data_IF_425237306523
#
_entry.id   IF_425237306523
#
_cell.length_a   1.000
_cell.length_b   1.000
_cell.length_c   1.000
_cell.angle_alpha   90.00
_cell.angle_beta   90.00
_cell.angle_gamma   90.00
#
_symmetry.space_group_name_H-M   'P 1'
#
loop_
_entity.id
_entity.type
_entity.pdbx_description
1 polymer ?
#
# COMPACT_ATOMS: atom_id res chain seq x y z
N UNK A 1 1.32 -31.93 -18.46
CA UNK A 1 0.05 -30.57 -17.79
C UNK A 1 -0.40 -30.87 -16.82
N UNK A 2 -1.17 -32.05 -16.39
CA UNK A 2 -1.29 -32.79 -15.25
C UNK A 2 -0.54 -32.04 -14.07
N UNK A 3 0.59 -32.41 -14.03
CA UNK A 3 1.39 -32.67 -12.59
C UNK A 3 1.40 -30.93 -12.44
N UNK A 4 1.65 -29.94 -12.83
CA UNK A 4 1.72 -28.14 -12.75
C UNK A 4 0.33 -28.45 -12.54
N UNK A 5 -1.12 -28.37 -13.17
CA UNK A 5 -2.16 -28.24 -12.65
C UNK A 5 -2.61 -28.85 -11.01
N UNK A 6 -1.94 -29.72 -10.89
CA UNK A 6 -2.17 -30.53 -9.28
C UNK A 6 -1.25 -29.28 -8.39
N UNK A 7 -0.40 -28.74 -8.88
CA UNK A 7 0.57 -27.74 -8.20
C UNK A 7 0.05 -26.55 -8.03
N UNK A 8 -0.47 -25.57 -8.84
CA UNK A 8 -1.03 -24.68 -9.18
C UNK A 8 -2.12 -24.57 -8.43
N UNK A 9 -3.37 -25.49 -8.86
CA UNK A 9 -4.53 -24.93 -8.63
C UNK A 9 -5.00 -25.15 -7.03
N UNK A 10 -4.40 -25.45 -5.70
CA UNK A 10 -4.70 -25.64 -4.34
C UNK A 10 -4.11 -24.72 -4.14
N UNK A 11 -2.96 -23.67 -5.02
CA UNK A 11 -2.64 -22.60 -4.04
C UNK A 11 -3.51 -21.41 -4.91
N UNK A 12 -3.79 -21.07 -6.04
CA UNK A 12 -4.72 -20.75 -6.67
C UNK A 12 -5.80 -20.24 -5.67
N UNK A 13 -6.84 -21.44 -5.48
CA UNK A 13 -7.76 -21.73 -4.98
C UNK A 13 -8.02 -21.35 -2.93
N UNK A 14 -7.07 -21.26 -2.73
CA UNK A 14 -6.73 -21.38 -1.42
C UNK A 14 -6.18 -19.54 -1.65
N UNK A 15 -5.35 -18.83 -2.24
CA UNK A 15 -5.31 -17.73 -2.57
C UNK A 15 -6.97 -16.57 -2.89
N UNK A 16 -7.46 -17.51 -3.75
CA UNK A 16 -8.48 -16.88 -4.39
C UNK A 16 -9.56 -16.35 -3.20
N UNK A 17 -9.47 -18.22 -2.20
CA UNK A 17 -11.13 -18.08 -0.59
C UNK A 17 -10.66 -16.92 0.07
N UNK A 18 -8.88 -16.90 0.33
CA UNK A 18 -8.77 -15.60 1.10
C UNK A 18 -9.18 -14.63 0.79
N UNK A 19 -8.93 -14.14 -0.84
CA UNK A 19 -9.54 -12.65 -0.96
C UNK A 19 -11.24 -12.37 -1.33
N UNK A 20 -11.70 -13.81 -0.80
CA UNK A 20 -13.19 -13.38 -0.83
C UNK A 20 -14.05 -13.78 -0.22
N UNK A 21 -13.53 -13.53 1.17
CA UNK A 21 -14.08 -13.73 2.81
C UNK A 21 -14.84 -12.44 3.29
N UNK A 22 -15.97 -12.81 3.83
CA UNK A 22 -16.10 -11.66 4.84
C UNK A 22 -15.52 -10.69 5.70
N UNK A 23 -14.52 -11.35 6.08
CA UNK A 23 -12.91 -10.98 6.86
C UNK A 23 -11.94 -10.36 6.00
N UNK A 24 -12.09 -9.78 4.92
CA UNK A 24 -11.14 -9.44 3.58
C UNK A 24 -10.70 -7.94 4.38
N UNK A 25 -9.64 -7.76 4.33
CA UNK A 25 -9.32 -6.31 4.78
C UNK A 25 -9.46 -5.22 3.74
N UNK A 26 -9.81 -5.69 2.47
CA UNK A 26 -9.68 -5.07 1.58
C UNK A 26 -11.44 -5.38 0.49
N UNK A 27 -12.37 -4.22 0.94
CA UNK A 27 -13.46 -4.80 -0.06
C UNK A 27 -13.19 -4.48 -1.42
N UNK A 28 -13.54 -5.17 -2.56
CA UNK A 28 -13.17 -4.72 -3.96
C UNK A 28 -14.73 -4.78 -4.46
N UNK A 29 -14.88 -3.46 -4.64
CA UNK A 29 -16.28 -3.18 -5.26
C UNK A 29 -15.73 -2.98 -6.75
N UNK A 30 -16.29 -3.30 -7.71
CA UNK A 30 -15.91 -3.25 -8.67
C UNK A 30 -15.53 -1.79 -9.53
N UNK A 31 -16.60 -1.07 -9.49
CA UNK A 31 -16.21 0.56 -9.86
C UNK A 31 -15.48 1.04 -9.04
N UNK A 32 -14.73 0.63 -7.54
CA UNK A 32 -13.53 1.25 -7.03
C UNK A 32 -12.47 0.31 -7.42
N UNK A 33 -12.49 -0.76 -7.65
CA UNK A 33 -11.04 -1.52 -8.52
C UNK A 33 -10.91 -0.54 -10.25
N UNK A 34 -11.77 -0.84 -10.26
CA UNK A 34 -11.39 -0.05 -11.74
C UNK A 34 -11.46 1.56 -11.73
N UNK A 35 -11.76 2.60 -11.34
CA UNK A 35 -11.05 3.39 -10.72
C UNK A 35 -9.68 4.00 -9.99
N UNK A 36 -9.63 2.95 -9.15
CA UNK A 36 -8.21 2.87 -8.28
C UNK A 36 -7.26 1.55 -8.96
N UNK A 37 -7.70 0.88 -8.81
CA UNK A 37 -6.56 -0.18 -9.56
C UNK A 37 -6.30 -0.55 -10.98
N UNK A 38 -6.78 0.40 -12.16
CA UNK A 38 -6.48 0.66 -13.48
C UNK A 38 -5.64 2.29 -13.69
N UNK A 39 -6.85 3.24 -13.29
CA UNK A 39 -5.79 4.39 -13.42
C UNK A 39 -4.35 4.65 -12.33
N UNK A 40 -4.42 4.22 -11.26
CA UNK A 40 -3.04 4.14 -10.25
C UNK A 40 -1.88 3.14 -10.94
N UNK A 41 -2.09 2.38 -11.69
CA UNK A 41 -1.67 0.71 -11.69
C UNK A 41 -0.65 1.47 -12.83
N UNK A 42 -0.42 2.16 -12.99
CA UNK A 42 1.22 2.61 -14.05
C UNK A 42 2.37 2.44 -13.97
N UNK A 43 2.93 2.02 -15.18
CA UNK A 43 4.16 1.92 -14.70
C UNK A 43 5.03 3.00 -15.96
N UNK A 44 6.11 3.54 -16.04
CA UNK A 44 6.83 4.45 -16.97
C UNK A 44 7.88 3.32 -17.36
N UNK A 45 7.77 2.74 -18.59
CA UNK A 45 8.34 1.99 -19.42
C UNK A 45 9.81 2.72 -19.31
N UNK A 46 9.94 3.47 -19.47
CA UNK A 46 11.70 4.24 -19.09
C UNK A 46 11.46 3.72 -18.03
N UNK A 47 11.84 3.95 -16.73
CA UNK A 47 11.73 3.49 -15.26
C UNK A 47 12.79 1.93 -15.47
N UNK A 48 12.40 1.25 -15.98
CA UNK A 48 12.59 -0.20 -15.81
C UNK A 48 14.30 -0.13 -16.48
N UNK A 49 14.83 1.44 -17.12
CA UNK A 49 16.18 1.43 -17.81
C UNK A 49 16.56 2.47 -16.94
N UNK A 50 16.19 3.99 -17.11
CA UNK A 50 16.75 4.76 -15.95
C UNK A 50 17.03 4.40 -14.56
N UNK A 51 18.54 4.89 -14.51
CA UNK A 51 19.17 4.74 -12.96
C UNK A 51 19.36 6.57 -12.42
N UNK A 52 19.39 5.87 -11.18
CA UNK A 52 19.19 7.47 -10.44
C UNK A 52 17.42 7.96 -9.76
N UNK A 53 17.95 9.33 -9.48
CA UNK A 53 16.99 9.43 -8.89
C UNK A 53 15.54 10.40 -9.70
N UNK A 54 14.87 9.23 -10.45
CA UNK A 54 13.75 9.07 -11.41
C UNK A 54 12.65 8.10 -11.02
N UNK A 55 11.78 8.97 -10.82
CA UNK A 55 10.59 8.07 -10.12
C UNK A 55 9.34 8.43 -11.50
N UNK A 56 8.83 7.95 -11.74
CA UNK A 56 7.92 7.57 -12.97
C UNK A 56 7.00 6.92 -13.26
N UNK A 57 5.48 6.98 -13.06
CA UNK A 57 4.84 7.99 -12.74
C UNK A 57 4.86 8.68 -10.84
N UNK A 58 4.79 10.19 -11.10
CA UNK A 58 5.50 10.52 -9.76
C UNK A 58 4.02 10.37 -9.34
N UNK A 59 3.50 9.72 -8.58
CA UNK A 59 2.30 9.62 -7.45
C UNK A 59 1.72 10.38 -6.67
N UNK A 60 3.35 11.10 -6.01
CA UNK A 60 2.64 12.30 -5.27
C UNK A 60 2.25 13.60 -6.17
N UNK A 61 2.70 13.96 -7.33
CA UNK A 61 2.09 14.54 -7.98
C UNK A 61 0.61 14.26 -8.67
N UNK A 62 0.06 13.04 -8.92
CA UNK A 62 -0.66 12.88 -9.59
C UNK A 62 -1.67 11.95 -8.42
N UNK A 63 -1.40 11.95 -7.34
CA UNK A 63 -2.66 11.50 -6.48
C UNK A 63 -2.40 11.82 -4.95
N UNK A 64 -1.38 12.62 -4.60
CA UNK A 64 -0.73 12.99 -3.33
C UNK A 64 -0.41 11.82 -2.55
N UNK A 65 0.66 10.90 -3.36
CA UNK A 65 0.81 9.56 -2.54
C UNK A 65 1.96 9.36 -2.94
N UNK A 66 2.46 9.48 -1.60
CA UNK A 66 3.90 9.06 -1.08
C UNK A 66 4.77 7.53 -1.76
N UNK A 67 4.16 7.03 -2.22
CA UNK A 67 4.15 5.78 -2.68
C UNK A 67 5.08 5.97 -4.06
N UNK A 68 6.47 5.00 -3.95
CA UNK A 68 7.16 5.10 -5.04
C UNK A 68 7.02 3.65 -5.87
N UNK A 69 7.23 3.51 -7.21
CA UNK A 69 7.44 2.88 -7.51
C UNK A 69 8.49 2.55 -8.02
N UNK A 70 9.49 1.56 -7.88
CA UNK A 70 10.92 1.07 -8.10
C UNK A 70 10.55 0.13 -9.12
N UNK A 71 11.12 -0.02 -10.31
CA UNK A 71 11.23 -1.07 -10.92
C UNK A 71 12.17 -1.41 -12.03
N UNK A 72 13.32 -0.01 -11.82
CA UNK A 72 14.84 -0.44 -12.04
C UNK A 72 15.59 -1.95 -12.26
N UNK A 73 15.69 -2.33 -13.73
CA UNK A 73 16.42 -3.66 -13.95
C UNK A 73 17.96 -3.95 -13.00
N UNK A 74 18.72 -2.67 -13.47
CA UNK A 74 20.22 -2.86 -13.40
C UNK A 74 20.74 -2.67 -14.64
N UNK A 75 21.40 -1.74 -14.93
CA UNK A 75 22.14 -2.21 -16.58
C UNK A 75 23.03 -3.28 -16.41
N UNK A 76 23.53 -3.54 -15.18
CA UNK A 76 24.40 -4.94 -15.14
C UNK A 76 24.10 -6.12 -15.15
N UNK A 77 22.84 -6.10 -14.54
CA UNK A 77 21.62 -7.51 -14.50
C UNK A 77 21.81 -7.93 -15.79
N UNK A 78 20.89 -6.68 -16.81
CA UNK A 78 20.63 -6.63 -18.09
C UNK A 78 21.50 -7.18 -19.00
N UNK A 79 22.90 -6.82 -18.76
CA UNK A 79 23.92 -7.10 -19.56
C UNK A 79 24.50 -8.23 -19.71
N UNK A 80 24.20 -9.09 -18.18
CA UNK A 80 24.84 -10.32 -18.33
C UNK A 80 22.99 -11.27 -18.51
N UNK A 81 22.71 -10.83 -18.44
CA UNK A 81 21.32 -12.02 -18.84
C UNK A 81 21.57 -11.71 -20.70
N UNK A 82 21.27 -10.79 -21.02
CA UNK A 82 21.80 -10.60 -22.68
C UNK A 82 22.98 -11.39 -23.38
N UNK A 83 23.88 -11.76 -22.38
CA UNK A 83 24.80 -12.47 -22.41
C UNK A 83 24.87 -13.91 -22.39
N UNK A 84 23.93 -14.25 -21.19
CA UNK A 84 22.96 -15.63 -20.98
C UNK A 84 21.72 -15.96 -22.09
N UNK A 85 21.49 -15.38 -22.71
CA UNK A 85 20.42 -15.55 -23.50
C UNK A 85 21.63 -15.86 -25.27
N UNK A 86 22.57 -15.26 -25.51
CA UNK A 86 23.05 -15.30 -26.53
C UNK A 86 23.98 -16.81 -26.76
N UNK A 87 24.13 -16.97 -24.99
CA UNK A 87 24.56 -18.06 -24.77
C UNK A 87 24.20 -19.60 -25.09
N UNK A 88 24.62 -20.51 -26.13
CA UNK A 88 23.70 -21.79 -26.55
C UNK A 88 22.82 -23.02 -25.62
N UNK A 89 22.81 -22.36 -24.49
CA UNK A 89 22.47 -23.57 -23.19
C UNK A 89 20.82 -23.65 -23.74
N UNK A 90 20.89 -24.79 -22.89
CA UNK A 90 19.47 -25.31 -23.00
C UNK A 90 18.46 -24.77 -22.34
N UNK A 91 17.32 -24.62 -22.47
CA UNK A 91 16.19 -23.92 -21.48
C UNK A 91 16.09 -22.07 -21.53
N UNK A 92 17.38 -21.60 -22.18
CA UNK A 92 17.08 -20.22 -22.30
C UNK A 92 16.23 -19.48 -22.70
N UNK A 93 15.47 -19.87 -24.09
CA UNK A 93 14.24 -19.59 -24.89
C UNK A 93 12.71 -19.29 -23.41
N UNK A 94 12.91 -20.26 -23.02
CA UNK A 94 11.99 -20.23 -21.54
C UNK A 94 11.64 -19.03 -20.67
N UNK A 95 13.33 -19.02 -20.50
CA UNK A 95 13.79 -18.12 -19.76
C UNK A 95 13.42 -16.06 -20.34
N UNK A 96 14.11 -16.16 -21.96
CA UNK A 96 13.62 -15.01 -22.20
C UNK A 96 12.30 -15.14 -22.15
N UNK A 97 11.24 -15.35 -22.97
CA UNK A 97 9.88 -15.71 -22.74
C UNK A 97 9.33 -15.30 -21.48
N UNK A 98 10.06 -15.98 -20.41
CA UNK A 98 9.32 -15.07 -18.85
C UNK A 98 9.64 -13.63 -18.64
N UNK A 99 11.25 -13.42 -19.41
CA UNK A 99 11.45 -12.03 -19.05
C UNK A 99 10.43 -11.28 -19.53
N UNK A 100 10.43 -11.67 -21.12
CA UNK A 100 9.63 -10.48 -21.55
C UNK A 100 7.70 -10.61 -21.40
N UNK A 101 7.26 -11.53 -21.06
CA UNK A 101 6.10 -11.61 -20.28
C UNK A 101 6.16 -11.14 -19.24
N UNK A 102 6.81 -11.48 -18.22
CA UNK A 102 6.57 -10.66 -16.96
C UNK A 102 6.98 -9.50 -16.80
N UNK A 103 7.20 -8.65 -17.47
CA UNK A 103 8.07 -7.54 -18.08
C UNK A 103 6.80 -6.57 -18.71
N UNK A 104 6.40 -7.52 -19.46
CA UNK A 104 4.94 -6.31 -20.67
C UNK A 104 3.81 -6.45 -19.43
N UNK A 105 3.86 -7.46 -18.50
CA UNK A 105 2.48 -7.22 -17.63
C UNK A 105 2.59 -6.34 -16.58
N UNK A 106 4.11 -5.95 -16.23
CA UNK A 106 4.55 -5.25 -15.06
C UNK A 106 4.27 -3.67 -15.63
N UNK A 107 4.12 -3.52 -16.78
CA UNK A 107 4.16 -2.26 -17.70
C UNK A 107 2.49 -1.66 -16.92
N UNK A 108 1.68 -2.47 -16.70
CA UNK A 108 0.23 -2.51 -16.27
C UNK A 108 -0.88 -2.37 -17.57
N UNK A 109 -2.15 -1.81 -16.82
CA UNK A 109 -3.22 -2.20 -18.09
C UNK A 109 -3.41 -1.21 -19.04
N UNK A 110 -2.22 0.04 -19.42
CA UNK A 110 -2.03 0.93 -20.44
C UNK A 110 -0.50 1.39 -21.04
N UNK A 111 0.06 1.67 -21.76
CA UNK A 111 1.14 1.97 -21.82
C UNK A 111 1.33 3.21 -21.29
N UNK A 112 2.51 3.38 -20.62
CA UNK A 112 3.01 4.65 -20.40
C UNK A 112 4.23 4.74 -20.51
N UNK A 113 5.03 6.12 -20.89
CA UNK A 113 6.44 6.05 -21.56
C UNK A 113 6.48 8.16 -21.13
N UNK A 114 7.69 7.51 -20.63
CA UNK A 114 8.17 9.24 -20.52
C UNK A 114 7.18 10.42 -19.73
N UNK A 115 6.51 9.76 -18.94
CA UNK A 115 5.93 10.64 -18.03
C UNK A 115 4.41 10.70 -18.26
N UNK A 116 4.20 10.26 -19.33
CA UNK A 116 2.48 10.47 -19.73
C UNK A 116 2.23 9.29 -20.31
N UNK A 117 0.67 8.51 -20.82
CA UNK A 117 -0.46 7.75 -21.13
C UNK A 117 0.73 8.18 -22.58
N UNK A 118 0.55 6.92 -23.26
CA UNK A 118 0.36 7.29 -25.12
C UNK A 118 -1.09 6.41 -25.56
N UNK A 119 -1.14 7.60 -26.44
CA UNK A 119 -2.28 7.41 -27.46
C UNK A 119 -2.63 6.95 -28.39
N UNK A 120 -3.40 6.47 -28.71
CA UNK A 120 -4.42 5.93 -30.22
C UNK A 120 -4.59 7.09 -30.40
N UNK A 121 -5.13 7.24 -32.03
CA UNK A 121 -6.02 8.49 -32.81
C UNK A 121 -7.14 8.76 -32.02
N UNK A 122 -8.08 9.64 -31.60
CA UNK A 122 -9.03 10.08 -30.84
C UNK A 122 -8.85 10.32 -29.32
N UNK A 123 -7.63 10.11 -28.93
CA UNK A 123 -7.35 10.53 -27.08
C UNK A 123 -7.31 9.44 -26.64
N UNK A 124 -7.45 7.93 -27.15
CA UNK A 124 -7.80 6.52 -26.60
C UNK A 124 -6.43 6.19 -25.80
N UNK A 125 -6.26 5.75 -24.64
CA UNK A 125 -5.25 4.62 -24.46
C UNK A 125 -4.76 3.60 -24.84
N UNK A 126 -3.42 3.50 -25.02
CA UNK A 126 -2.91 2.46 -25.81
C UNK A 126 -3.00 0.88 -24.83
N UNK A 127 -3.73 0.27 -24.82
CA UNK A 127 -4.49 -1.33 -24.10
C UNK A 127 -2.89 -1.83 -23.96
N UNK A 128 -3.09 -2.71 -22.49
CA UNK A 128 -1.29 -3.10 -22.87
C UNK A 128 -2.17 -4.93 -22.52
N UNK A 129 -1.39 -6.03 -22.54
CA UNK A 129 -2.16 -7.71 -22.13
C UNK A 129 -2.48 -7.57 -20.68
N UNK A 130 -2.34 -6.92 -19.85
CA UNK A 130 -2.69 -7.13 -18.47
C UNK A 130 -4.32 -6.48 -18.28
N UNK A 131 -4.57 -5.29 -19.56
CA UNK A 131 -6.02 -4.98 -19.48
C UNK A 131 -6.65 -6.35 -19.85
N UNK A 132 -6.01 -7.32 -20.98
CA UNK A 132 -7.48 -7.78 -21.47
C UNK A 132 -7.49 -8.88 -20.32
N UNK A 133 -6.32 -9.11 -19.64
CA UNK A 133 -6.02 -10.23 -18.77
C UNK A 133 -7.15 -10.23 -17.31
N UNK A 134 -7.08 -9.03 -17.17
CA UNK A 134 -7.55 -8.01 -16.05
C UNK A 134 -9.35 -8.32 -15.85
N UNK A 135 -9.98 -7.81 -17.44
CA UNK A 135 -11.28 -8.10 -17.73
C UNK A 135 -11.94 -9.48 -18.07
N UNK A 136 -11.16 -10.55 -18.53
CA UNK A 136 -11.06 -11.82 -18.40
C UNK A 136 -10.87 -12.99 -17.34
N UNK A 137 -9.76 -12.39 -16.73
CA UNK A 137 -9.80 -13.48 -15.66
C UNK A 137 -10.27 -13.25 -14.29
N UNK A 138 -10.85 -13.74 -13.82
CA UNK A 138 -11.36 -12.96 -12.27
C UNK A 138 -10.32 -13.05 -11.29
N UNK A 139 -9.32 -13.46 -11.29
CA UNK A 139 -7.96 -13.96 -10.90
C UNK A 139 -7.08 -12.18 -10.47
N UNK A 140 -6.98 -12.04 -12.16
CA UNK A 140 -6.08 -10.50 -12.47
C UNK A 140 -6.93 -9.69 -11.75
N UNK A 141 -8.67 -9.21 -12.06
CA UNK A 141 -9.20 -8.48 -11.32
C UNK A 141 -8.75 -7.93 -10.19
N UNK A 142 -8.16 -9.06 -9.41
CA UNK A 142 -7.67 -8.71 -7.72
C UNK A 142 -6.34 -8.37 -7.98
N UNK A 143 -5.69 -8.21 -9.15
CA UNK A 143 -4.19 -7.47 -8.39
C UNK A 143 -3.74 -6.03 -8.51
N UNK A 144 -3.78 -5.59 -7.84
CA UNK A 144 -3.82 -4.12 -7.71
C UNK A 144 -2.22 -3.21 -7.88
N UNK A 145 -1.64 -4.00 -8.27
CA UNK A 145 -0.01 -3.77 -9.30
C UNK A 145 0.41 -4.42 -9.76
N UNK A 146 0.43 -4.32 -10.88
CA UNK A 146 0.99 -4.76 -12.38
C UNK A 146 2.64 -4.76 -12.18
N UNK A 147 2.91 -3.96 -11.62
CA UNK A 147 4.70 -3.27 -11.54
C UNK A 147 5.04 -4.63 -10.63
N UNK A 148 4.56 -5.31 -9.88
CA UNK A 148 5.09 -7.03 -9.15
C UNK A 148 4.92 -7.77 -10.17
N UNK A 149 4.83 -7.86 -10.86
CA UNK A 149 5.23 -9.13 -11.89
C UNK A 149 6.78 -8.15 -12.39
N UNK A 150 7.61 -7.81 -11.99
CA UNK A 150 8.61 -7.32 -12.60
C UNK A 150 9.66 -8.70 -11.10
N UNK A 151 9.32 -8.48 -10.52
CA UNK A 151 10.22 -9.70 -9.36
C UNK A 151 10.55 -10.85 -10.53
N UNK A 152 9.60 -11.23 -11.42
CA UNK A 152 9.44 -12.38 -12.14
C UNK A 152 11.06 -12.01 -13.18
N UNK A 153 10.40 -11.19 -13.36
CA UNK A 153 11.51 -10.41 -15.10
C UNK A 153 13.01 -10.94 -14.15
N UNK A 154 13.27 -10.07 -12.92
CA UNK A 154 14.56 -10.11 -12.42
C UNK A 154 14.84 -11.29 -11.68
N UNK A 155 14.08 -12.15 -11.66
CA UNK A 155 14.33 -13.57 -11.49
C UNK A 155 15.01 -13.94 -12.61
N UNK A 156 13.67 -14.01 -13.88
CA UNK A 156 14.50 -14.45 -15.35
C UNK A 156 15.49 -14.01 -15.95
N UNK A 157 16.01 -12.54 -15.85
CA UNK A 157 17.41 -11.73 -15.73
C UNK A 157 18.67 -13.01 -15.13
N UNK A 158 18.31 -13.13 -13.55
CA UNK A 158 19.33 -13.97 -12.92
C UNK A 158 19.40 -14.99 -13.45
N UNK A 159 18.39 -16.03 -13.85
CA UNK A 159 18.81 -17.62 -14.06
C UNK A 159 19.56 -16.91 -16.05
N UNK A 160 18.97 -16.23 -16.50
CA UNK A 160 19.73 -15.83 -17.60
C UNK A 160 21.39 -15.32 -17.63
N UNK A 161 21.92 -14.59 -16.44
CA UNK A 161 23.29 -13.83 -16.15
C UNK A 161 23.52 -15.25 -15.50
N UNK A 162 23.50 -16.54 -14.79
CA UNK A 162 23.69 -17.57 -14.43
C UNK A 162 24.27 -18.36 -15.49
N UNK A 163 23.65 -18.45 -16.73
CA UNK A 163 23.25 -19.01 -17.88
C UNK A 163 24.94 -18.96 -18.50
N UNK A 164 25.40 -17.44 -18.46
CA UNK A 164 26.47 -17.01 -19.37
C UNK A 164 27.27 -17.60 -18.52
N UNK A 165 27.32 -17.42 -17.01
CA UNK A 165 28.47 -18.06 -16.15
C UNK A 165 28.65 -19.55 -16.27
N UNK A 166 27.86 -20.17 -16.36
CA UNK A 166 27.64 -21.47 -16.55
C UNK A 166 28.76 -22.15 -17.37
N UNK A 167 28.64 -21.44 -18.44
CA UNK A 167 29.51 -21.89 -20.15
C UNK A 167 31.46 -21.76 -19.91
N UNK A 168 31.20 -21.39 -18.45
CA UNK A 168 33.03 -20.74 -18.45
C UNK A 168 33.03 -21.78 -16.88
N UNK A 169 33.07 -22.83 -16.68
CA UNK A 169 32.92 -23.12 -15.69
C UNK A 169 34.02 -23.44 -14.80
N UNK A 170 35.54 -22.90 -15.05
CA UNK A 170 36.09 -22.82 -14.52
C UNK A 170 36.94 -21.23 -14.19
N UNK A 171 35.82 -20.90 -14.89
CA UNK A 171 35.87 -18.90 -14.21
C UNK A 171 35.08 -18.42 -13.67
N UNK A 172 33.52 -19.29 -13.60
CA UNK A 172 32.47 -19.28 -12.78
C UNK A 172 32.55 -18.66 -11.33
N UNK A 173 34.01 -19.86 -10.61
CA UNK A 173 33.89 -18.99 -9.04
C UNK A 173 34.64 -18.02 -8.98
N UNK A 174 35.36 -17.77 -9.75
CA UNK A 174 35.67 -16.19 -9.23
C UNK A 174 35.15 -15.27 -10.07
N UNK A 175 34.07 -15.37 -11.37
CA UNK A 175 33.20 -14.09 -12.02
C UNK A 175 31.54 -14.22 -11.30
N UNK A 176 31.50 -14.79 -10.70
CA UNK A 176 30.48 -15.40 -9.85
C UNK A 176 29.92 -14.24 -8.89
N UNK A 177 30.97 -14.14 -7.77
CA UNK A 177 30.82 -13.06 -6.41
C UNK A 177 30.93 -11.89 -7.37
N UNK A 178 32.33 -11.74 -8.11
CA UNK A 178 32.34 -10.40 -9.02
C UNK A 178 30.85 -9.65 -9.99
N UNK A 179 30.47 -10.78 -10.49
CA UNK A 179 28.99 -10.11 -11.02
C UNK A 179 28.05 -10.19 -10.15
N UNK A 180 27.72 -10.78 -8.95
CA UNK A 180 26.73 -10.84 -7.40
C UNK A 180 27.12 -9.27 -6.92
N UNK A 181 28.56 -9.06 -6.85
CA UNK A 181 29.19 -7.66 -6.50
C UNK A 181 28.61 -6.62 -7.49
N UNK A 182 28.75 -6.94 -8.89
CA UNK A 182 28.77 -5.92 -9.67
C UNK A 182 27.11 -5.26 -9.63
N UNK A 183 26.13 -6.71 -9.19
CA UNK A 183 24.78 -6.59 -9.47
C UNK A 183 24.76 -5.61 -8.47
N UNK A 184 24.94 -5.83 -7.38
CA UNK A 184 24.59 -5.24 -5.87
C UNK A 184 25.17 -3.86 -5.77
N UNK A 185 26.56 -3.97 -6.58
CA UNK A 185 26.75 -2.33 -6.39
C UNK A 185 25.72 -1.12 -7.69
N UNK A 186 25.48 -1.64 -8.56
CA UNK A 186 23.98 -0.95 -9.62
C UNK A 186 22.98 -0.66 -8.85
N UNK A 187 22.40 -2.13 -7.93
CA UNK A 187 21.06 -1.73 -7.39
C UNK A 187 21.14 -0.64 -6.02
N UNK A 188 22.70 -0.91 -5.23
CA UNK A 188 22.82 0.17 -4.16
C UNK A 188 23.07 1.41 -4.87
N UNK A 189 23.39 2.04 -5.86
CA UNK A 189 24.23 3.03 -6.02
C UNK A 189 23.50 3.97 -7.33
N UNK A 190 23.27 2.94 -8.02
CA UNK A 190 22.01 3.31 -9.49
C UNK A 190 20.68 3.31 -9.36
N UNK A 191 20.33 2.66 -8.56
CA UNK A 191 18.42 2.03 -8.11
C UNK A 191 18.24 3.69 -7.73
N UNK A 192 17.21 4.23 -8.16
CA UNK A 192 16.38 4.99 -7.26
C UNK A 192 15.76 4.59 -6.23
N UNK A 193 15.93 3.55 -5.46
CA UNK A 193 15.29 2.60 -4.69
C UNK A 193 15.93 3.64 -3.61
N UNK A 194 16.00 4.15 -2.06
CA UNK A 194 16.51 4.20 -0.87
C UNK A 194 16.99 3.05 -0.48
N UNK A 195 18.26 3.22 -0.63
CA UNK A 195 19.23 2.45 0.23
C UNK A 195 19.54 3.34 1.63
N UNK A 196 19.68 2.68 2.97
CA UNK A 196 18.89 0.90 3.04
C UNK A 196 17.26 1.44 2.96
N UNK A 197 16.87 0.07 2.76
CA UNK A 197 15.40 0.39 2.72
C UNK A 197 14.80 0.64 3.88
N UNK A 198 14.30 1.75 4.32
CA UNK A 198 13.30 1.73 5.19
C UNK A 198 12.56 1.07 6.20
N UNK A 199 12.84 0.98 7.07
CA UNK A 199 11.67 0.06 8.18
C UNK A 199 11.20 0.84 9.19
N UNK A 200 10.27 0.57 9.81
CA UNK A 200 9.17 0.81 10.82
C UNK A 200 9.23 -0.40 11.85
N UNK A 201 9.35 -0.28 12.88
CA UNK A 201 8.61 -1.05 13.68
C UNK A 201 7.15 -1.34 14.27
N UNK A 202 6.80 -2.46 14.30
CA UNK A 202 5.46 -3.25 14.26
C UNK A 202 4.89 -2.61 16.03
N UNK A 203 5.22 -1.60 16.63
CA UNK A 203 5.10 -1.58 18.14
C UNK A 203 3.73 -1.22 17.73
N UNK A 204 3.53 -1.10 19.03
CA UNK A 204 1.32 -1.53 19.22
C UNK A 204 1.47 -0.57 20.46
N UNK A 205 0.94 0.45 20.91
CA UNK A 205 0.95 1.91 21.75
C UNK A 205 0.16 0.75 23.39
N UNK A 206 1.32 1.01 24.25
CA UNK A 206 0.35 0.64 25.38
C UNK A 206 -1.17 0.58 25.45
N UNK A 207 -1.85 2.02 25.32
CA UNK A 207 -3.13 2.63 25.46
C UNK A 207 -4.21 1.54 25.14
N UNK A 208 -3.38 0.62 24.48
CA UNK A 208 -4.79 0.02 24.08
C UNK A 208 -5.10 -1.18 25.26
N UNK A 209 -4.50 -1.50 26.18
CA UNK A 209 -4.78 -2.46 27.55
C UNK A 209 -5.63 -1.53 28.43
N UNK A 210 -5.26 -0.19 28.01
CA UNK A 210 -6.81 0.25 28.95
C UNK A 210 -7.84 0.43 28.88
N UNK A 211 -8.15 0.35 27.42
CA UNK A 211 -9.56 0.00 26.74
C UNK A 211 -10.52 -1.18 27.61
N UNK A 212 -11.40 -0.99 28.36
CA UNK A 212 -12.14 -1.51 29.16
C UNK A 212 -13.95 -1.94 28.49
N UNK A 213 -13.90 -2.64 28.53
CA UNK A 213 -15.41 -3.67 27.53
C UNK A 213 -15.29 -4.23 26.42
N UNK A 214 -16.17 -5.04 25.49
CA UNK A 214 -16.02 -5.02 24.42
C UNK A 214 -16.62 -3.71 23.15
N UNK A 215 -16.11 -3.57 22.24
CA UNK A 215 -16.64 -2.72 20.84
C UNK A 215 -15.90 -2.20 20.31
N UNK A 216 -15.57 -1.41 19.51
CA UNK A 216 -15.25 -0.75 18.15
C UNK A 216 -14.27 0.22 18.66
N UNK A 217 -12.89 0.69 17.95
CA UNK A 217 -11.97 1.35 18.57
C UNK A 217 -12.16 2.71 16.99
N UNK A 218 -11.96 3.64 17.56
CA UNK A 218 -11.88 5.26 16.47
C UNK A 218 -10.09 5.63 16.98
N UNK A 219 -9.62 4.96 15.40
CA UNK A 219 -7.56 5.86 15.70
C UNK A 219 -7.80 6.77 15.16
N UNK A 220 -7.15 7.89 15.60
CA UNK A 220 -6.79 9.12 14.97
C UNK A 220 -5.18 9.88 14.88
N UNK A 221 -5.18 10.20 13.75
CA UNK A 221 -5.61 10.56 13.00
C UNK A 221 -6.48 10.37 11.77
N UNK A 222 -8.17 10.09 11.66
CA UNK A 222 -8.40 9.74 10.34
C UNK A 222 -7.74 10.29 9.13
N UNK A 223 -7.42 11.62 8.99
CA UNK A 223 -6.65 12.41 8.14
C UNK A 223 -5.22 11.44 7.34
N UNK A 224 -4.80 10.63 7.91
CA UNK A 224 -3.34 9.56 7.48
C UNK A 224 -3.67 8.98 6.39
N UNK A 225 -2.70 9.66 4.91
CA UNK A 225 -2.86 8.73 3.98
C UNK A 225 -2.92 7.20 3.99
N UNK A 226 -3.74 6.67 3.17
CA UNK A 226 -4.39 5.84 3.08
C UNK A 226 -3.44 4.69 3.67
N UNK A 227 -2.47 4.15 2.68
CA UNK A 227 -1.26 3.59 3.16
C UNK A 227 -0.57 3.60 4.53
N UNK A 228 -0.47 4.71 5.04
CA UNK A 228 0.07 5.11 6.52
C UNK A 228 -0.98 4.66 7.50
N UNK A 229 -2.50 4.33 7.37
CA UNK A 229 -3.74 3.93 8.10
C UNK A 229 -3.22 2.61 8.26
N UNK A 230 -2.62 2.21 7.47
CA UNK A 230 -2.67 -0.05 7.40
C UNK A 230 -1.62 -0.10 9.01
N UNK A 231 -1.22 0.94 9.42
CA UNK A 231 -0.61 0.55 11.33
C UNK A 231 -1.93 0.39 12.09
N UNK A 232 -3.36 1.13 11.80
CA UNK A 232 -4.27 0.79 12.44
C UNK A 232 -5.17 -0.59 12.54
N UNK A 233 -4.67 -0.73 11.18
CA UNK A 233 -4.96 -2.58 11.29
C UNK A 233 -3.46 -3.61 11.76
N UNK A 234 -2.50 -3.36 11.75
CA UNK A 234 -1.53 -3.84 12.41
C UNK A 234 -2.05 -3.62 14.44
N UNK A 235 -2.19 -2.47 15.05
CA UNK A 235 -2.85 -2.08 15.98
C UNK A 235 -3.81 -3.01 16.49
N UNK A 236 -5.06 -3.32 15.21
CA UNK A 236 -6.23 -3.90 15.40
C UNK A 236 -5.89 -6.01 15.57
N UNK A 237 -4.47 -6.31 15.31
CA UNK A 237 -3.80 -7.81 15.23
C UNK A 237 -3.96 -7.95 16.36
N UNK A 238 -3.37 -6.83 17.70
CA UNK A 238 -2.89 -6.93 19.05
C UNK A 238 -4.44 -6.82 20.23
N UNK A 239 -4.61 -5.76 19.93
CA UNK A 239 -5.99 -5.73 20.31
C UNK A 239 -7.05 -6.29 20.26
N UNK A 240 -7.62 -6.43 18.97
CA UNK A 240 -8.61 -7.60 18.63
C UNK A 240 -9.91 -7.02 18.54
N UNK A 241 -9.93 -5.82 18.35
CA UNK A 241 -10.98 -5.19 18.40
C UNK A 241 -11.98 -4.35 16.77
N UNK A 242 -12.82 -4.67 16.74
CA UNK A 242 -12.81 -3.76 15.79
C UNK A 242 -12.29 -2.61 15.05
N UNK A 243 -12.14 -2.27 14.18
CA UNK A 243 -12.03 -1.16 13.69
C UNK A 243 -12.60 -0.07 12.61
N UNK A 244 -12.89 1.23 12.24
CA UNK A 244 -13.49 1.69 11.11
C UNK A 244 -13.03 1.64 10.23
N UNK A 245 -11.96 1.57 9.76
CA UNK A 245 -10.57 1.71 9.06
C UNK A 245 -10.50 0.39 8.08
N UNK A 246 -10.22 0.88 6.58
CA UNK A 246 -10.12 -0.29 5.31
C UNK A 246 -8.58 0.40 4.78
N UNK A 247 -7.98 -0.14 3.79
CA UNK A 247 -6.74 -0.03 3.78
C UNK A 247 -6.92 1.05 2.60
N UNK A 248 -8.13 0.78 1.73
CA UNK A 248 -8.49 1.91 0.71
C UNK A 248 -9.59 2.72 0.87
N UNK A 249 -10.26 2.82 2.12
CA UNK A 249 -10.69 3.80 2.13
C UNK A 249 -10.24 4.89 3.65
N UNK A 250 -10.11 6.38 2.63
CA UNK A 250 -9.31 7.07 3.54
C UNK A 250 -9.95 7.67 4.55
N UNK A 251 -11.24 7.96 4.61
CA UNK A 251 -12.52 8.37 5.36
C UNK A 251 -13.79 7.93 5.62
N UNK A 252 -13.90 7.01 6.03
CA UNK A 252 -15.34 5.34 6.56
C UNK A 252 -16.26 6.70 6.71
N UNK A 253 -17.33 6.28 5.45
CA UNK A 253 -18.84 6.92 6.09
C UNK A 253 -19.54 7.08 7.52
N UNK A 254 -18.90 6.03 7.20
CA UNK A 254 -19.91 6.08 9.33
C UNK A 254 -18.91 7.07 10.12
N UNK A 255 -17.89 7.56 9.71
CA UNK A 255 -17.15 8.67 10.54
C UNK A 255 -17.34 10.16 9.93
N UNK A 256 -17.43 10.01 8.54
CA UNK A 256 -18.18 10.98 7.72
C UNK A 256 -19.55 11.56 8.37
N UNK A 257 -20.37 10.57 8.59
CA UNK A 257 -21.76 10.59 9.09
C UNK A 257 -22.25 11.00 10.19
N UNK A 258 -21.32 11.46 11.26
CA UNK A 258 -21.69 11.75 12.39
C UNK A 258 -20.94 12.50 13.15
N UNK A 259 -21.45 13.84 13.77
CA UNK A 259 -20.80 15.16 13.91
C UNK A 259 -19.68 15.05 14.50
N UNK A 260 -19.48 14.75 15.78
CA UNK A 260 -18.21 14.92 15.92
C UNK A 260 -17.20 14.45 15.94
N UNK A 261 -17.25 13.01 14.81
CA UNK A 261 -16.03 12.54 13.94
C UNK A 261 -15.75 12.77 12.78
N UNK A 262 -16.91 13.75 11.98
CA UNK A 262 -16.61 14.96 11.17
C UNK A 262 -16.05 16.51 11.29
N UNK A 263 -16.79 16.69 12.90
CA UNK A 263 -15.54 17.65 13.33
C UNK A 263 -14.35 17.73 13.44
N UNK A 264 -13.94 16.45 14.04
CA UNK A 264 -12.63 15.78 14.17
C UNK A 264 -11.85 16.18 12.73
N UNK A 265 -12.36 15.56 11.54
CA UNK A 265 -11.25 15.24 10.12
C UNK A 265 -11.69 16.62 9.81
N UNK A 266 -12.77 17.50 9.75
CA UNK A 266 -12.40 19.15 9.47
C UNK A 266 -11.64 19.55 10.55
N UNK A 267 -11.25 19.73 11.77
CA UNK A 267 -9.81 20.59 12.52
C UNK A 267 -8.57 19.64 11.76
N UNK A 268 -8.31 17.92 11.47
CA UNK A 268 -7.59 17.63 10.85
C UNK A 268 -6.98 18.37 9.27
N UNK A 269 -8.25 18.84 8.56
CA UNK A 269 -7.94 19.33 7.48
C UNK A 269 -7.68 20.78 7.15
N UNK A 270 -7.95 21.50 8.52
CA UNK A 270 -7.96 22.98 8.77
C UNK A 270 -6.95 23.53 8.68
N UNK A 271 -5.74 24.08 8.28
CA UNK A 271 -4.70 25.26 8.17
C UNK A 271 -4.58 26.03 9.73
N UNK A 272 -6.20 26.30 10.39
CA UNK A 272 -6.05 27.31 11.29
C UNK A 272 -5.95 26.14 12.51
N UNK A 273 -4.97 27.04 13.62
CA UNK A 273 -4.23 26.25 14.66
C UNK A 273 -4.83 26.74 16.05
N UNK A 274 -5.56 27.05 16.02
CA UNK A 274 -6.66 26.90 16.89
C UNK A 274 -7.61 25.99 16.91
N UNK A 275 -8.48 25.56 17.81
CA UNK A 275 -10.02 25.15 18.29
C UNK A 275 -11.33 25.98 17.80
N UNK A 276 -12.09 26.07 17.83
CA UNK A 276 -13.33 26.57 17.14
C UNK A 276 -13.27 27.72 18.56
N UNK A 277 -13.93 29.11 18.47
CA UNK A 277 -14.43 29.16 20.13
C UNK A 277 -15.20 28.51 20.33
N UNK A 278 -16.52 27.99 19.75
CA UNK A 278 -17.53 28.03 20.58
C UNK A 278 -17.40 26.32 19.64
N UNK A 279 -17.82 25.13 20.48
CA UNK A 279 -18.05 23.68 20.46
C UNK A 279 -19.72 23.69 20.00
N UNK A 280 -20.36 22.96 19.22
CA UNK A 280 -21.67 22.36 19.14
C UNK A 280 -21.93 21.47 20.20
N UNK A 281 -22.16 21.87 21.53
CA UNK A 281 -21.99 20.64 22.81
C UNK A 281 -22.89 19.64 22.81
N UNK A 282 -24.42 20.45 22.28
CA UNK A 282 -25.29 19.08 22.22
C UNK A 282 -25.49 18.57 21.41
N UNK A 283 -24.64 18.42 20.26
CA UNK A 283 -24.69 18.36 18.95
C UNK A 283 -23.57 16.80 19.42
N UNK A 284 -21.93 17.37 19.86
CA UNK A 284 -21.36 16.35 20.19
C UNK A 284 -21.85 15.10 21.13
N UNK A 285 -22.24 16.02 21.91
CA UNK A 285 -23.14 15.15 23.22
C UNK A 285 -23.98 13.71 22.22
N UNK A 286 -24.96 14.20 21.77
CA UNK A 286 -25.98 13.46 20.86
C UNK A 286 -24.65 12.36 19.47
N UNK A 287 -23.99 13.41 19.05
CA UNK A 287 -23.25 12.38 18.21
C UNK A 287 -22.21 11.21 18.97
N UNK A 288 -21.59 11.32 20.24
CA UNK A 288 -21.02 10.65 21.21
C UNK A 288 -22.08 9.34 21.14
N UNK A 289 -23.38 9.79 21.95
CA UNK A 289 -24.36 8.68 22.41
C UNK A 289 -24.41 7.40 20.77
N UNK A 290 -24.49 8.32 19.86
CA UNK A 290 -24.69 7.42 18.52
C UNK A 290 -23.86 6.55 18.38
N UNK A 291 -22.50 7.25 18.38
CA UNK A 291 -21.34 5.96 17.79
C UNK A 291 -21.28 5.45 19.59
N UNK A 292 -22.00 5.19 20.43
CA UNK A 292 -22.12 4.03 21.32
C UNK A 292 -23.13 3.21 21.17
N UNK A 293 -24.40 3.35 20.56
CA UNK A 293 -24.89 2.70 20.24
C UNK A 293 -24.52 2.04 19.03
N UNK A 294 -23.41 2.14 18.39
CA UNK A 294 -23.36 1.70 17.03
C UNK A 294 -22.29 0.58 17.72
N UNK A 295 -21.72 0.76 18.47
CA UNK A 295 -20.67 -0.49 19.36
C UNK A 295 -19.43 0.29 19.67
N UNK A 296 -19.08 1.75 18.96
CA UNK A 296 -18.04 2.14 19.59
C UNK A 296 -17.63 2.22 20.88
N UNK A 297 -16.30 1.84 21.17
CA UNK A 297 -15.94 2.06 23.28
C UNK A 297 -15.06 3.42 22.90
N UNK A 298 -14.34 3.19 22.18
CA UNK A 298 -13.00 4.15 22.49
C UNK A 298 -13.04 4.71 21.44
N UNK A 299 -11.86 6.33 21.37
CA UNK A 299 -10.76 6.81 20.42
C UNK A 299 -9.73 7.33 21.21
N UNK A 300 -8.88 6.51 20.46
CA UNK A 300 -7.06 6.84 20.63
C UNK A 300 -6.83 8.14 20.05
N UNK A 301 -5.97 8.91 20.22
CA UNK A 301 -5.74 9.84 19.87
C UNK A 301 -3.87 9.68 19.58
N UNK A 302 -3.29 9.19 18.81
CA UNK A 302 -1.87 8.94 18.39
C UNK A 302 -1.54 10.46 18.30
N UNK A 303 -0.79 11.13 19.68
CA UNK A 303 -0.45 12.42 19.38
C UNK A 303 0.99 12.47 18.27
N UNK A 304 1.91 11.23 18.73
CA UNK A 304 2.97 11.05 17.64
C UNK A 304 2.88 11.16 16.08
N UNK A 305 1.53 10.78 15.88
CA UNK A 305 1.14 11.31 14.20
C UNK A 305 0.74 12.53 13.80
N UNK A 306 0.54 13.35 15.00
CA UNK A 306 0.00 14.93 14.19
C UNK A 306 1.03 15.49 14.60
N UNK A 307 0.65 16.76 13.65
CA UNK A 307 2.00 18.04 13.73
C UNK A 307 1.59 18.39 14.89
N UNK A 308 2.53 18.80 15.99
CA UNK A 308 1.85 19.18 17.27
C UNK A 308 0.62 20.22 17.84
N UNK A 309 0.51 21.24 16.66
CA UNK A 309 -0.41 22.51 16.93
C UNK A 309 -1.45 21.61 16.47
N UNK A 310 -1.85 21.19 15.46
CA UNK A 310 -3.00 19.85 15.34
C UNK A 310 -3.26 19.08 16.19
N UNK A 311 -2.43 18.02 16.95
CA UNK A 311 -2.53 17.33 17.75
C UNK A 311 -3.08 17.69 18.72
N UNK A 312 -3.01 19.03 19.50
CA UNK A 312 -3.07 19.87 20.23
C UNK A 312 -4.57 20.28 20.60
N UNK A 313 -4.85 20.80 19.03
CA UNK A 313 -6.23 21.34 18.81
C UNK A 313 -7.20 20.36 18.87
N UNK A 314 -7.05 19.04 18.00
CA UNK A 314 -7.75 17.88 18.27
C UNK A 314 -8.24 17.15 19.96
N UNK A 315 -6.88 16.98 20.31
CA UNK A 315 -7.02 16.80 22.23
C UNK A 315 -7.53 18.27 22.80
N UNK A 316 -7.94 19.25 22.88
CA UNK A 316 -8.77 20.29 23.14
C UNK A 316 -9.92 19.82 22.68
N UNK A 317 -10.30 19.74 21.71
CA UNK A 317 -11.98 19.13 21.40
C UNK A 317 -12.26 17.90 21.92
N UNK A 318 -11.94 17.37 21.97
CA UNK A 318 -11.76 15.94 22.48
C UNK A 318 -11.98 15.97 24.13
N UNK A 319 -11.27 16.82 25.02
CA UNK A 319 -10.87 16.76 26.45
C UNK A 319 -12.59 17.50 26.78
N UNK A 320 -12.86 18.48 25.84
CA UNK A 320 -14.04 19.92 26.18
C UNK A 320 -15.30 18.30 25.57
N UNK A 321 -15.11 17.66 24.56
CA UNK A 321 -16.25 16.94 24.41
C UNK A 321 -16.48 16.28 25.11
N UNK A 322 -15.46 15.05 25.52
CA UNK A 322 -15.79 13.36 26.42
C UNK A 322 -15.32 13.58 27.64
N UNK A 323 -15.02 15.26 28.05
CA UNK A 323 -13.90 14.82 29.55
C UNK A 323 -12.47 14.42 29.10
N UNK A 324 -11.63 14.30 30.21
CA UNK A 324 -10.24 14.62 30.14
C UNK A 324 -9.55 12.64 29.94
N UNK A 325 -8.82 12.55 29.09
CA UNK A 325 -8.44 11.44 28.91
C UNK A 325 -7.70 11.24 29.40
N UNK A 326 -7.00 9.64 28.91
CA UNK A 326 -5.79 8.90 29.56
C UNK A 326 -4.80 9.00 28.95
N UNK A 327 -3.85 9.37 29.35
CA UNK A 327 -2.50 9.72 28.36
C UNK A 327 -1.56 8.16 28.99
N UNK A 328 -0.98 8.00 27.62
CA UNK A 328 -0.13 6.43 27.74
C UNK A 328 0.97 6.71 26.75
N UNK A 329 2.07 6.41 27.02
CA UNK A 329 2.54 6.64 25.78
C UNK A 329 2.75 7.64 24.83
N UNK A 330 2.07 8.57 24.99
CA UNK A 330 2.65 9.81 24.19
C UNK A 330 1.18 9.51 23.26
N UNK A 331 0.14 8.12 23.31
CA UNK A 331 -1.25 8.08 22.80
C UNK A 331 -2.54 8.42 23.78
N UNK A 332 -3.82 9.17 23.99
CA UNK A 332 -4.28 9.83 24.97
C UNK A 332 -6.02 9.22 24.11
N UNK A 333 -6.15 7.84 25.67
CA UNK A 333 -7.62 7.06 25.19
C UNK A 333 -9.04 8.15 26.22
N UNK A 334 -10.17 8.10 25.21
CA UNK A 334 -11.40 8.84 25.38
C UNK A 334 -12.31 7.33 25.57
N UNK A 335 -12.60 7.04 26.68
CA UNK A 335 -13.80 6.13 26.64
C UNK A 335 -14.64 6.20 26.53
N UNK A 336 -15.47 6.10 25.40
CA UNK A 336 -16.96 6.64 25.08
C UNK A 336 -17.84 5.38 25.87
N UNK A 337 -18.79 6.45 27.09
CA UNK A 337 -19.36 5.83 27.89
C UNK A 337 -20.66 6.94 27.44
N UNK A 338 -22.08 5.77 27.60
CA UNK A 338 -23.61 6.47 27.17
C UNK A 338 -23.14 7.92 28.41
N UNK A 339 -23.97 8.95 27.80
CA UNK A 339 -23.87 10.15 28.84
C UNK A 339 -24.61 9.30 29.80
N UNK A 340 -24.69 10.16 31.66
CA UNK A 340 -25.67 9.61 32.54
C UNK A 340 -27.31 10.28 32.28
N UNK A 341 -28.06 9.33 31.89
CA UNK A 341 -29.62 9.29 31.56
C UNK A 341 -29.71 11.03 32.37
N UNK A 342 -30.53 12.16 31.96
CA UNK A 342 -30.73 13.71 32.20
C UNK A 342 -32.36 13.09 33.22
N UNK A 343 -31.76 13.50 34.54
CA UNK A 343 -32.85 12.74 35.61
C UNK A 343 -34.07 13.02 34.92
#
# INVERSE_FOLDING_TARGET
MLPAALLVLPALWAFRATMNTDAALVARDADFVLASLIGHNVVDTLSFFRPGDHHSPDLLKLYDERLRAVVYLGWVSMALAALGAMSGAGARHGWVALVVVSWVLSLGPFLYIGGDHALLPGSVFVPLPFYALWASLPLFSTLSHAYRFVVLTQLALGVLAACALARRPRLAPALGPLAALAVLIDGALLSPADWPVPFAWADVPAVYAQIQGEGAVIDLPVSLQSLAQGRYALYQTQHGRPIPYALNNPTPPILDARRLTRLIIDLERSAVASPPPTLPTLDLLVSRDLLVSEGFTAIVLHQGLYPQAMGEKVRVTLDRALGAGVEVDGAVLYALSPSPAAP
#
